data_IF_372961246290
#
_entry.id   IF_372961246290
#
_cell.length_a   1.000
_cell.length_b   1.000
_cell.length_c   1.000
_cell.angle_alpha   90.00
_cell.angle_beta   90.00
_cell.angle_gamma   90.00
#
_symmetry.space_group_name_H-M   'P 1'
#
loop_
_entity.id
_entity.type
_entity.pdbx_description
1 polymer ?
#
# COMPACT_ATOMS: atom_id res chain seq x y z
N UNK A 1 -24.40 23.24 17.14
CA UNK A 1 -25.59 23.32 18.30
C UNK A 1 -26.17 22.35 18.43
N UNK A 2 -26.21 21.58 19.50
CA UNK A 2 -27.57 20.62 20.14
C UNK A 2 -28.21 20.91 20.99
N UNK A 3 -29.25 20.78 20.78
CA UNK A 3 -30.64 20.96 21.55
C UNK A 3 -30.54 20.00 22.66
N UNK A 4 -30.41 20.56 24.00
CA UNK A 4 -30.30 19.55 25.06
C UNK A 4 -31.74 19.44 25.58
N UNK A 5 -33.30 19.04 25.05
CA UNK A 5 -34.27 18.50 25.42
C UNK A 5 -34.10 17.74 26.08
N UNK A 6 -34.54 18.13 27.81
CA UNK A 6 -34.76 17.16 28.72
C UNK A 6 -36.21 16.49 28.71
N UNK A 7 -35.81 15.22 28.83
CA UNK A 7 -36.98 14.29 29.06
C UNK A 7 -36.83 13.59 30.30
N UNK A 8 -37.75 13.76 31.16
CA UNK A 8 -37.87 12.91 32.81
C UNK A 8 -37.75 11.31 32.36
N UNK A 9 -37.68 10.74 33.71
CA UNK A 9 -36.60 8.91 33.73
C UNK A 9 -37.82 8.33 33.24
N UNK A 10 -38.53 8.22 32.22
CA UNK A 10 -39.40 6.78 31.79
C UNK A 10 -40.43 6.58 30.87
N UNK A 11 -39.14 6.52 30.23
CA UNK A 11 -39.31 6.03 28.31
C UNK A 11 -38.30 4.80 28.19
N UNK A 12 -38.74 3.91 28.42
CA UNK A 12 -38.29 2.64 28.29
C UNK A 12 -37.89 2.46 26.67
N UNK A 13 -36.76 2.50 26.44
CA UNK A 13 -36.03 2.52 25.27
C UNK A 13 -35.91 1.14 24.91
N UNK A 14 -36.99 0.20 24.85
CA UNK A 14 -37.04 -1.13 24.06
C UNK A 14 -36.28 -0.62 22.81
N UNK A 15 -35.00 -1.13 22.88
CA UNK A 15 -33.74 -1.45 22.22
C UNK A 15 -34.05 -3.06 21.89
N UNK A 16 -34.58 -3.27 20.79
CA UNK A 16 -35.05 -4.43 20.03
C UNK A 16 -33.36 -5.28 19.96
N UNK A 17 -32.97 -5.63 20.76
CA UNK A 17 -31.60 -6.13 20.96
C UNK A 17 -31.81 -7.73 20.49
N UNK A 18 -32.99 -8.43 19.70
CA UNK A 18 -33.16 -9.51 19.32
C UNK A 18 -32.88 -9.84 18.05
N UNK A 19 -32.55 -8.59 17.10
CA UNK A 19 -32.03 -9.47 15.82
C UNK A 19 -30.85 -9.51 15.52
N UNK A 20 -30.71 -10.55 15.67
CA UNK A 20 -29.09 -11.66 14.40
C UNK A 20 -29.23 -10.90 12.96
N UNK A 21 -28.66 -9.71 12.81
CA UNK A 21 -27.68 -9.19 11.98
C UNK A 21 -27.98 -7.51 12.20
N UNK A 22 -27.21 -6.69 13.20
CA UNK A 22 -26.81 -5.77 13.23
C UNK A 22 -25.67 -5.22 11.84
N UNK A 23 -25.66 -4.75 10.74
CA UNK A 23 -24.88 -4.28 9.87
C UNK A 23 -24.22 -3.38 10.97
N UNK A 24 -22.97 -3.47 10.44
CA UNK A 24 -21.69 -2.08 11.48
C UNK A 24 -21.80 -0.99 10.93
N UNK A 25 -22.64 -0.61 10.03
CA UNK A 25 -22.94 0.58 9.44
C UNK A 25 -23.40 2.09 10.21
N UNK A 26 -23.98 1.26 11.40
CA UNK A 26 -24.89 2.53 12.65
C UNK A 26 -24.53 2.21 13.78
N UNK A 27 -23.24 0.98 14.46
CA UNK A 27 -22.78 1.25 15.75
C UNK A 27 -22.32 2.15 16.33
N UNK A 28 -22.83 2.59 17.39
CA UNK A 28 -22.08 3.69 17.80
C UNK A 28 -21.28 3.23 18.95
N UNK A 29 -19.74 3.47 19.01
CA UNK A 29 -19.14 2.94 20.27
C UNK A 29 -19.31 3.76 21.32
N UNK A 30 -18.93 3.06 22.23
CA UNK A 30 -19.49 3.74 24.01
C UNK A 30 -17.72 4.70 23.85
N UNK A 31 -18.12 5.93 24.43
CA UNK A 31 -17.59 6.94 24.83
C UNK A 31 -17.39 7.33 26.06
N UNK A 32 -18.40 6.85 26.96
CA UNK A 32 -18.53 7.68 28.34
C UNK A 32 -19.25 6.43 29.68
N UNK A 33 -18.59 7.01 30.64
CA UNK A 33 -18.44 6.04 31.49
C UNK A 33 -20.27 5.50 32.00
N UNK A 34 -21.22 6.50 31.29
CA UNK A 34 -22.61 6.03 32.07
C UNK A 34 -22.98 4.85 30.66
N UNK A 35 -22.66 4.89 29.67
CA UNK A 35 -22.59 4.07 28.37
C UNK A 35 -21.97 2.90 29.26
N UNK A 36 -20.90 2.49 29.65
CA UNK A 36 -20.41 1.71 30.15
C UNK A 36 -21.23 0.78 31.18
N UNK A 37 -21.76 1.83 32.10
CA UNK A 37 -22.68 0.79 33.32
C UNK A 37 -23.75 0.66 32.54
N UNK A 38 -24.38 1.38 31.46
CA UNK A 38 -25.41 0.88 30.95
C UNK A 38 -25.46 -0.82 30.18
N UNK A 39 -23.95 -0.64 29.64
CA UNK A 39 -24.01 -2.10 28.81
C UNK A 39 -23.47 -2.95 30.01
N UNK A 40 -23.10 -2.40 30.74
CA UNK A 40 -22.69 -4.09 32.11
C UNK A 40 -23.96 -4.49 32.27
N UNK A 41 -24.93 -2.98 32.31
CA UNK A 41 -26.46 -3.44 33.41
C UNK A 41 -27.42 -4.62 31.82
N UNK A 42 -26.35 -4.83 30.99
CA UNK A 42 -27.28 -5.66 29.88
C UNK A 42 -27.05 -7.09 29.78
N UNK A 43 -25.92 -7.17 31.22
CA UNK A 43 -25.70 -8.53 31.83
C UNK A 43 -25.41 -9.47 30.42
N UNK A 44 -25.92 -10.62 29.88
CA UNK A 44 -26.05 -11.72 29.01
C UNK A 44 -25.63 -11.15 27.64
N UNK A 45 -25.56 -10.14 26.94
CA UNK A 45 -25.60 -9.90 25.65
C UNK A 45 -24.25 -9.84 24.90
N UNK A 46 -23.84 -10.82 24.19
CA UNK A 46 -22.51 -10.85 23.33
C UNK A 46 -22.34 -9.80 23.03
N UNK A 47 -23.39 -8.67 22.43
CA UNK A 47 -23.15 -7.35 21.67
C UNK A 47 -22.86 -6.44 22.65
N UNK A 48 -23.57 -6.28 23.45
CA UNK A 48 -22.84 -5.38 24.60
C UNK A 48 -21.67 -6.02 25.28
N UNK A 49 -21.21 -7.24 25.93
CA UNK A 49 -19.43 -7.46 25.93
C UNK A 49 -18.77 -7.24 24.36
N UNK A 50 -18.73 -7.26 23.57
CA UNK A 50 -18.29 -7.02 22.27
C UNK A 50 -18.24 -5.36 22.47
N UNK A 51 -19.41 -4.60 22.90
CA UNK A 51 -19.01 -3.13 22.42
C UNK A 51 -18.29 -2.39 23.67
N UNK A 52 -18.00 -3.21 25.04
CA UNK A 52 -17.55 -2.88 26.00
C UNK A 52 -16.34 -2.86 26.01
N UNK A 53 -15.54 -4.69 25.45
CA UNK A 53 -14.07 -4.75 24.73
C UNK A 53 -13.45 -3.65 23.85
N UNK A 54 -14.49 -3.00 23.41
CA UNK A 54 -14.24 -1.93 21.97
C UNK A 54 -13.29 -0.84 22.65
N UNK A 55 -14.53 -0.46 24.09
CA UNK A 55 -14.28 0.51 24.98
C UNK A 55 -12.84 0.48 25.78
N UNK A 56 -13.15 -0.82 26.17
CA UNK A 56 -11.85 -0.72 27.00
C UNK A 56 -10.28 -0.63 26.32
N UNK A 57 -10.44 -1.87 24.64
CA UNK A 57 -9.45 -1.27 23.41
C UNK A 57 -9.12 0.13 23.43
N UNK A 58 -9.70 1.47 23.28
CA UNK A 58 -9.71 2.59 23.29
C UNK A 58 -9.19 3.02 24.93
N UNK A 59 -9.61 2.95 25.66
CA UNK A 59 -8.59 3.27 26.94
C UNK A 59 -7.37 2.52 27.48
N UNK A 60 -6.44 1.70 26.14
CA UNK A 60 -5.89 0.90 26.41
C UNK A 60 -5.11 0.08 27.26
N UNK A 61 -6.40 -0.56 27.57
CA UNK A 61 -7.15 -1.79 28.99
C UNK A 61 -6.98 -3.02 27.87
N UNK A 62 -6.08 -3.55 27.50
CA UNK A 62 -6.24 -4.55 26.29
C UNK A 62 -6.56 -6.04 27.00
N UNK A 63 -6.47 -6.18 28.25
CA UNK A 63 -6.45 -7.23 28.91
C UNK A 63 -8.55 -7.61 29.67
N UNK A 64 -8.57 -6.50 29.41
CA UNK A 64 -10.49 -6.54 29.87
C UNK A 64 -11.04 -6.36 28.09
N UNK A 65 -10.33 -6.01 27.53
CA UNK A 65 -11.09 -5.77 26.12
C UNK A 65 -10.49 -7.40 25.43
N UNK A 66 -9.85 -8.00 25.41
CA UNK A 66 -9.57 -9.30 25.07
C UNK A 66 -10.44 -10.54 26.07
N UNK A 67 -11.16 -10.08 27.32
CA UNK A 67 -11.69 -10.81 28.24
C UNK A 67 -13.06 -10.33 27.39
N UNK A 68 -13.31 -9.17 27.32
CA UNK A 68 -14.57 -9.06 26.70
C UNK A 68 -14.70 -9.61 25.48
N UNK A 69 -14.02 -9.94 24.60
CA UNK A 69 -14.35 -10.40 22.81
C UNK A 69 -14.14 -11.87 23.38
N UNK A 70 -13.75 -12.64 24.07
CA UNK A 70 -13.57 -14.01 24.19
C UNK A 70 -14.94 -14.25 25.05
N UNK A 71 -15.83 -13.42 25.92
CA UNK A 71 -16.60 -13.56 26.73
C UNK A 71 -17.76 -13.70 25.51
N UNK A 72 -17.78 -12.66 24.67
CA UNK A 72 -18.67 -12.41 23.16
C UNK A 72 -18.85 -13.62 22.74
N UNK A 73 -17.17 -14.31 22.12
CA UNK A 73 -17.55 -15.67 21.61
C UNK A 73 -17.53 -16.58 22.06
N UNK A 74 -18.18 -16.70 23.78
CA UNK A 74 -18.54 -17.79 23.95
C UNK A 74 -20.42 -18.28 24.12
N UNK A 75 -20.57 -16.38 24.30
CA UNK A 75 -22.16 -17.08 23.92
C UNK A 75 -22.62 -17.13 22.52
N UNK A 76 -21.59 -15.71 21.47
CA UNK A 76 -21.75 -16.09 20.12
C UNK A 76 -20.41 -16.72 18.99
N UNK A 77 -20.22 -17.57 19.29
CA UNK A 77 -19.25 -18.25 18.17
C UNK A 77 -18.94 -17.78 17.21
N UNK A 78 -20.21 -17.49 16.25
CA UNK A 78 -19.96 -16.64 14.85
C UNK A 78 -19.97 -15.01 15.02
N UNK A 79 -19.89 -14.42 15.87
CA UNK A 79 -19.25 -13.15 16.18
C UNK A 79 -17.98 -12.11 15.57
N UNK A 80 -18.63 -12.25 13.71
CA UNK A 80 -17.48 -12.14 13.46
C UNK A 80 -16.32 -10.73 13.42
N UNK A 81 -16.87 -9.41 13.87
CA UNK A 81 -16.20 -8.84 14.52
C UNK A 81 -15.73 -8.87 15.87
N UNK A 82 -15.99 -9.56 16.36
CA UNK A 82 -14.80 -10.49 17.75
C UNK A 82 -13.78 -10.35 17.38
N UNK A 83 -14.18 -11.70 16.09
CA UNK A 83 -12.84 -12.76 15.63
C UNK A 83 -12.29 -11.57 15.20
N UNK A 84 -12.10 -10.58 14.24
CA UNK A 84 -11.21 -9.38 13.90
C UNK A 84 -10.32 -8.88 14.85
N UNK A 85 -11.53 -8.30 16.00
CA UNK A 85 -10.69 -7.50 16.90
C UNK A 85 -9.98 -8.37 17.63
N UNK A 86 -9.86 -10.01 17.75
CA UNK A 86 -9.11 -10.88 18.36
C UNK A 86 -8.05 -10.99 17.34
N UNK A 87 -7.74 -10.99 16.21
CA UNK A 87 -7.29 -11.29 15.12
C UNK A 87 -6.05 -9.57 15.28
N UNK A 88 -6.72 -8.49 15.19
CA UNK A 88 -6.02 -7.25 15.30
C UNK A 88 -4.86 -7.26 16.43
N UNK A 89 -5.52 -7.75 17.67
CA UNK A 89 -5.06 -7.37 18.84
C UNK A 89 -3.73 -8.27 18.94
N UNK A 90 -4.00 -10.05 18.66
CA UNK A 90 -2.82 -10.75 18.31
C UNK A 90 -1.83 -10.52 17.43
N UNK A 91 -1.92 -9.75 16.54
CA UNK A 91 -0.95 -9.07 15.33
C UNK A 91 -0.47 -7.57 16.26
N UNK A 92 -1.30 -6.57 16.88
CA UNK A 92 -0.51 -5.39 17.39
C UNK A 92 0.19 -5.61 18.86
N UNK A 93 -0.53 -6.41 19.62
CA UNK A 93 0.05 -6.58 21.06
C UNK A 93 0.88 -7.78 21.54
N UNK A 94 0.40 -8.83 20.78
CA UNK A 94 0.63 -10.13 21.19
C UNK A 94 2.07 -10.63 20.25
N UNK A 95 1.86 -10.14 19.04
CA UNK A 95 3.02 -10.21 17.76
C UNK A 95 2.73 -12.12 17.26
N UNK A 96 1.64 -12.37 17.89
CA UNK A 96 1.15 -13.93 17.10
C UNK A 96 0.68 -13.46 15.54
N UNK A 97 1.44 -14.13 15.24
CA UNK A 97 1.05 -13.56 13.65
C UNK A 97 0.03 -14.84 13.15
N UNK A 98 0.21 -16.33 13.90
CA UNK A 98 -0.44 -17.90 13.40
C UNK A 98 -2.04 -17.08 14.52
N UNK A 99 -2.22 -17.05 15.12
CA UNK A 99 -3.06 -16.40 16.09
C UNK A 99 -3.84 -15.02 15.00
N UNK A 100 -3.18 -14.35 15.02
CA UNK A 100 -3.83 -12.84 14.24
C UNK A 100 -4.49 -13.67 12.52
N UNK A 101 -3.68 -14.33 12.04
CA UNK A 101 -4.30 -15.17 10.81
C UNK A 101 -4.85 -16.07 11.13
N UNK A 102 -5.22 -16.73 12.10
CA UNK A 102 -6.94 -17.52 12.70
C UNK A 102 -7.90 -16.64 12.74
N UNK A 103 -7.65 -15.67 13.41
CA UNK A 103 -8.63 -15.02 13.75
C UNK A 103 -9.63 -14.36 12.59
N UNK A 104 -8.32 -13.26 11.65
CA UNK A 104 -8.82 -13.20 10.06
C UNK A 104 -9.67 -13.71 9.20
N UNK A 105 -8.84 -14.78 9.14
CA UNK A 105 -9.72 -15.76 8.43
C UNK A 105 -10.91 -16.35 8.65
N UNK A 106 -11.45 -16.27 10.08
CA UNK A 106 -12.85 -17.03 10.88
C UNK A 106 -13.45 -15.53 10.13
N UNK A 107 -13.35 -14.63 10.88
CA UNK A 107 -14.21 -13.14 10.66
C UNK A 107 -14.22 -13.31 8.89
N UNK A 108 -13.62 -13.20 8.19
CA UNK A 108 -13.44 -13.15 6.67
C UNK A 108 -14.26 -14.26 6.22
N UNK A 109 -14.47 -15.71 6.98
CA UNK A 109 -14.93 -17.14 6.70
C UNK A 109 -16.58 -16.98 6.89
N UNK A 110 -17.14 -15.95 7.89
CA UNK A 110 -18.09 -15.19 9.04
C UNK A 110 -19.09 -14.43 7.96
N UNK A 111 -18.17 -13.62 7.57
CA UNK A 111 -18.86 -12.41 6.63
C UNK A 111 -18.07 -12.77 5.14
N UNK A 112 -18.08 -13.27 4.35
CA UNK A 112 -17.48 -13.39 3.39
C UNK A 112 -17.59 -12.09 1.91
N UNK A 113 -18.85 -11.45 2.37
CA UNK A 113 -19.24 -10.06 1.80
C UNK A 113 -18.29 -9.04 2.27
N UNK A 114 -17.77 -8.89 3.53
CA UNK A 114 -17.50 -7.90 4.24
C UNK A 114 -16.40 -7.51 3.61
N UNK A 115 -15.99 -6.46 3.01
CA UNK A 115 -14.70 -5.89 2.00
C UNK A 115 -13.61 -5.28 2.92
N UNK A 116 -14.11 -5.09 4.23
CA UNK A 116 -12.79 -4.63 5.42
C UNK A 116 -12.21 -5.52 5.81
N UNK A 117 -12.83 -6.60 6.07
CA UNK A 117 -12.31 -7.84 6.42
C UNK A 117 -11.31 -8.47 5.61
N UNK A 118 -12.06 -8.19 4.59
CA UNK A 118 -10.99 -8.94 3.43
C UNK A 118 -9.86 -8.30 3.30
N UNK A 119 -9.59 -6.83 3.60
CA UNK A 119 -8.61 -6.15 3.01
C UNK A 119 -7.87 -6.27 4.52
N UNK A 120 -8.27 -6.49 5.74
CA UNK A 120 -7.76 -6.73 6.80
C UNK A 120 -7.10 -8.00 6.76
N UNK A 121 -7.25 -9.11 6.04
CA UNK A 121 -6.98 -10.36 6.01
C UNK A 121 -5.70 -10.22 4.93
N UNK A 122 -6.12 -9.67 3.77
CA UNK A 122 -4.80 -9.35 2.42
C UNK A 122 -3.80 -8.39 3.08
N UNK A 123 -3.97 -7.65 3.92
CA UNK A 123 -3.21 -6.64 4.68
C UNK A 123 -2.06 -7.52 5.65
N UNK A 124 -2.93 -8.65 6.15
CA UNK A 124 -2.15 -9.37 7.39
C UNK A 124 -1.00 -10.11 6.24
N UNK A 125 -1.68 -10.41 5.26
CA UNK A 125 -1.14 -11.83 4.54
C UNK A 125 0.04 -11.01 3.61
N UNK A 126 0.02 -9.76 2.91
CA UNK A 126 1.07 -9.07 2.77
C UNK A 126 2.01 -8.93 3.85
N UNK A 127 2.00 -8.40 4.98
CA UNK A 127 2.69 -8.25 5.86
C UNK A 127 3.53 -9.49 6.54
N UNK A 128 2.85 -10.62 6.01
CA UNK A 128 3.28 -12.27 6.17
C UNK A 128 4.62 -12.53 4.72
N UNK A 129 4.66 -12.07 3.86
CA UNK A 129 5.03 -11.88 2.86
C UNK A 129 4.28 -12.98 1.87
N UNK A 130 3.17 -13.29 2.25
CA UNK A 130 2.41 -14.12 1.34
C UNK A 130 2.92 -13.80 -0.08
N UNK A 131 3.27 -14.90 -1.05
CA UNK A 131 3.34 -15.10 -2.26
C UNK A 131 2.18 -14.08 -3.29
N UNK A 132 2.79 -13.55 -4.39
CA UNK A 132 1.65 -12.33 -4.90
C UNK A 132 0.37 -13.34 -5.48
N UNK A 133 0.94 -14.70 -6.20
CA UNK A 133 0.19 -15.67 -6.44
C UNK A 133 -1.07 -16.31 -5.70
N UNK A 134 -0.71 -16.42 -4.37
CA UNK A 134 -1.60 -16.39 -3.07
C UNK A 134 -2.72 -15.22 -2.51
N UNK A 135 -2.31 -14.48 -2.78
CA UNK A 135 -3.30 -13.37 -2.80
C UNK A 135 -4.12 -12.92 -3.22
N UNK A 136 -3.14 -12.74 -4.87
CA UNK A 136 -4.15 -12.54 -6.06
C UNK A 136 -5.29 -13.54 -6.27
N UNK A 137 -4.99 -14.73 -6.34
CA UNK A 137 -5.89 -15.63 -6.22
C UNK A 137 -6.95 -15.57 -5.60
N UNK A 138 -7.16 -15.36 -4.13
CA UNK A 138 -7.87 -14.73 -3.61
C UNK A 138 -8.75 -13.37 -4.22
N UNK A 139 -7.87 -12.34 -4.21
CA UNK A 139 -8.91 -11.37 -4.38
C UNK A 139 -9.67 -11.28 -5.83
N UNK A 140 -8.98 -12.03 -6.84
CA UNK A 140 -10.07 -12.14 -7.37
C UNK A 140 -11.02 -13.06 -7.74
N UNK A 141 -10.72 -14.32 -7.12
CA UNK A 141 -11.82 -15.21 -6.74
C UNK A 141 -12.99 -14.25 -5.99
N UNK A 142 -13.31 -13.31 -5.69
CA UNK A 142 -13.57 -12.43 -4.49
C UNK A 142 -13.86 -10.60 -5.43
N UNK A 143 -13.68 -10.71 -6.70
CA UNK A 143 -13.39 -9.43 -7.11
C UNK A 143 -14.44 -8.70 -6.93
N UNK A 144 -15.73 -9.36 -6.79
CA UNK A 144 -17.10 -8.60 -6.73
C UNK A 144 -16.79 -7.46 -5.53
N UNK A 145 -16.16 -8.07 -4.13
CA UNK A 145 -16.40 -7.72 -2.81
C UNK A 145 -15.51 -6.95 -2.54
N UNK A 146 -14.13 -7.22 -3.49
CA UNK A 146 -12.74 -6.62 -3.61
C UNK A 146 -12.95 -4.82 -4.10
N UNK A 147 -13.95 -4.73 -5.52
CA UNK A 147 -14.35 -3.67 -5.91
C UNK A 147 -15.52 -2.50 -5.28
N UNK A 148 -15.79 -3.25 -3.70
CA UNK A 148 -16.76 -2.19 -2.56
C UNK A 148 -15.88 -1.43 -2.48
N UNK A 149 -14.44 -1.57 -2.14
CA UNK A 149 -13.08 -0.77 -1.24
C UNK A 149 -12.40 -0.24 -2.29
N UNK A 150 -11.64 1.11 -2.10
CA UNK A 150 -10.61 1.82 -2.95
C UNK A 150 -9.31 1.18 -1.99
N UNK A 151 -9.19 0.93 -1.17
CA UNK A 151 -7.84 0.62 -0.68
C UNK A 151 -7.72 -0.97 -0.88
N UNK A 152 -8.71 -1.81 -0.73
CA UNK A 152 -8.60 -2.99 -1.47
C UNK A 152 -8.18 -3.30 -3.10
N UNK A 153 -9.20 -2.41 -3.69
CA UNK A 153 -9.17 -2.22 -5.44
C UNK A 153 -7.69 -1.98 -5.60
N UNK A 154 -6.74 -0.86 -4.50
CA UNK A 154 -5.89 -0.63 -4.39
C UNK A 154 -4.12 -2.06 -4.65
N UNK A 155 -4.98 -2.63 -3.35
CA UNK A 155 -3.99 -4.20 -3.50
C UNK A 155 -4.14 -4.70 -4.38
N UNK A 156 -5.18 -5.25 -5.12
CA UNK A 156 -5.90 -6.23 -6.54
C UNK A 156 -4.97 -5.09 -7.38
N UNK A 157 -4.90 -4.06 -8.12
CA UNK A 157 -4.01 -3.30 -8.66
C UNK A 157 -2.38 -3.50 -8.71
N UNK A 158 -1.90 -3.79 -7.85
CA UNK A 158 -0.43 -3.79 -7.26
C UNK A 158 -0.33 -5.16 -7.56
N UNK A 159 -0.86 -6.41 -7.25
CA UNK A 159 -1.00 -7.57 -7.36
C UNK A 159 -1.14 -7.99 -8.59
N UNK A 160 -1.77 -7.45 -9.89
CA UNK A 160 -2.05 -7.65 -11.07
C UNK A 160 -0.81 -6.76 -11.88
N UNK A 161 0.02 -5.73 -11.49
CA UNK A 161 0.77 -4.83 -12.25
C UNK A 161 2.33 -5.95 -11.32
N UNK A 162 2.27 -6.70 -10.32
CA UNK A 162 3.50 -7.46 -10.31
C UNK A 162 3.64 -8.14 -11.13
N UNK A 163 2.24 -9.14 -11.44
CA UNK A 163 2.09 -10.02 -12.00
C UNK A 163 2.04 -10.50 -13.40
N UNK A 164 2.46 -9.43 -14.22
CA UNK A 164 2.25 -9.21 -15.86
C UNK A 164 0.29 -8.65 -15.47
N UNK A 165 -0.57 -8.66 -15.27
CA UNK A 165 -1.66 -8.83 -15.46
C UNK A 165 -2.23 -7.18 -15.84
N UNK A 166 -1.43 -6.56 -16.85
CA UNK A 166 -1.65 -5.09 -16.84
C UNK A 166 -2.92 -4.41 -17.94
N UNK A 167 -3.03 -5.38 -18.52
CA UNK A 167 -4.56 -5.28 -19.20
C UNK A 167 -5.65 -5.17 -18.14
N UNK A 168 -5.57 -6.49 -17.48
CA UNK A 168 -7.01 -6.75 -15.79
C UNK A 168 -7.10 -5.00 -15.07
N UNK A 169 -5.41 -4.63 -14.55
CA UNK A 169 -5.35 -3.62 -13.97
C UNK A 169 -5.77 -2.30 -15.11
N UNK A 170 -5.70 -1.99 -16.03
CA UNK A 170 -6.09 -1.37 -16.91
C UNK A 170 -7.18 -0.83 -17.08
N UNK A 171 -8.10 -2.12 -17.00
CA UNK A 171 -9.51 -2.09 -17.58
C UNK A 171 -10.37 -1.53 -16.09
N UNK A 172 -9.61 -1.63 -15.27
CA UNK A 172 -10.09 -1.05 -13.79
C UNK A 172 -9.73 0.67 -13.91
N UNK A 173 -8.54 0.69 -13.90
CA UNK A 173 -8.18 2.04 -13.64
C UNK A 173 -8.77 3.86 -15.08
N UNK A 174 -8.97 2.39 -16.04
CA UNK A 174 -9.48 3.65 -16.94
C UNK A 174 -11.14 3.82 -17.17
N UNK A 175 -11.87 2.83 -15.97
CA UNK A 175 -13.25 2.95 -15.80
C UNK A 175 -13.87 2.96 -14.09
N UNK A 176 -12.83 2.81 -13.47
CA UNK A 176 -13.85 2.99 -12.37
C UNK A 176 -13.55 4.14 -11.69
N UNK A 177 -14.71 4.71 -10.63
CA UNK A 177 -14.25 5.90 -10.08
C UNK A 177 -13.37 6.11 -8.53
N UNK A 178 -12.73 6.64 -8.43
CA UNK A 178 -11.61 6.28 -7.04
C UNK A 178 -12.34 7.77 -6.36
N UNK A 179 -11.94 7.20 -5.04
CA UNK A 179 -12.45 8.40 -4.07
C UNK A 179 -11.19 8.95 -2.86
N UNK A 180 -10.34 9.58 -2.72
CA UNK A 180 -9.30 9.61 -1.74
C UNK A 180 -9.59 9.33 -0.46
N UNK A 181 -8.84 8.83 0.30
CA UNK A 181 -9.06 8.50 1.70
C UNK A 181 -7.68 8.75 2.16
N UNK A 182 -7.80 8.88 3.80
CA UNK A 182 -6.65 9.04 4.23
C UNK A 182 -5.77 8.29 4.52
N UNK A 183 -4.64 7.94 4.81
CA UNK A 183 -3.65 7.12 4.14
C UNK A 183 -3.12 6.70 3.05
N UNK A 184 -4.23 6.85 2.29
CA UNK A 184 -4.13 6.45 0.61
C UNK A 184 -3.95 7.47 -0.53
N UNK A 185 -2.85 7.97 -0.18
CA UNK A 185 -2.94 9.52 -1.30
C UNK A 185 -1.53 8.53 -1.79
N UNK A 186 -1.46 8.93 -2.97
CA UNK A 186 -0.97 8.38 -3.82
C UNK A 186 -0.86 7.01 -4.47
N UNK A 187 -1.97 6.53 -3.93
CA UNK A 187 -1.53 4.85 -3.89
C UNK A 187 -2.44 4.41 -5.11
N UNK A 188 -3.02 5.07 -5.95
CA UNK A 188 -4.54 4.65 -6.96
C UNK A 188 -3.60 5.04 -8.46
N UNK A 189 -2.84 6.40 -7.68
CA UNK A 189 -2.20 7.19 -9.14
C UNK A 189 -0.80 6.14 -9.19
N UNK A 190 -0.46 6.35 -7.90
CA UNK A 190 1.18 5.29 -8.34
C UNK A 190 0.95 3.72 -9.13
N UNK A 191 -0.39 3.24 -8.85
CA UNK A 191 -0.73 2.03 -9.62
C UNK A 191 -1.12 2.53 -11.18
N UNK A 192 -1.50 3.75 -11.43
CA UNK A 192 -1.60 3.99 -12.42
C UNK A 192 -0.20 3.71 -13.11
N UNK A 193 0.53 4.94 -12.88
CA UNK A 193 1.76 5.30 -13.47
C UNK A 193 2.66 3.89 -13.56
N UNK A 194 2.60 2.97 -12.60
CA UNK A 194 3.56 1.55 -12.52
C UNK A 194 2.47 0.72 -13.97
N UNK A 195 1.45 0.66 -13.91
CA UNK A 195 0.84 -0.44 -14.93
C UNK A 195 0.95 0.59 -16.74
N UNK A 196 1.21 2.17 -16.30
CA UNK A 196 1.31 2.96 -17.48
C UNK A 196 2.97 2.42 -18.43
N UNK A 197 3.88 2.37 -17.21
CA UNK A 197 5.40 2.35 -17.27
C UNK A 197 5.22 0.82 -17.61
N UNK A 198 4.55 -0.27 -17.37
CA UNK A 198 4.62 -1.46 -17.68
C UNK A 198 4.29 -1.75 -19.14
N UNK A 199 2.96 -1.17 -19.12
CA UNK A 199 2.87 -1.42 -20.97
C UNK A 199 3.67 -0.51 -21.53
N UNK A 200 4.28 0.26 -21.50
CA UNK A 200 5.04 0.71 -21.92
C UNK A 200 6.38 -0.48 -22.74
N UNK A 201 6.44 -0.76 -21.40
CA UNK A 201 8.20 -1.69 -21.41
C UNK A 201 7.91 -2.99 -22.63
N UNK A 202 6.27 -3.65 -22.31
CA UNK A 202 6.04 -4.10 -23.00
C UNK A 202 5.98 -4.25 -24.38
N UNK A 203 5.44 -2.85 -24.92
CA UNK A 203 5.63 -2.48 -26.33
C UNK A 203 7.06 -2.19 -26.67
N UNK A 204 7.93 -1.86 -25.94
CA UNK A 204 9.60 -1.31 -25.90
C UNK A 204 10.15 -3.37 -26.13
N UNK A 205 9.51 -3.92 -25.34
CA UNK A 205 10.27 -5.33 -26.21
C UNK A 205 9.83 -5.99 -27.45
N UNK A 206 8.97 -5.58 -27.63
CA UNK A 206 8.14 -5.68 -28.95
C UNK A 206 8.52 -4.53 -30.07
N UNK A 207 9.70 -3.84 -30.17
CA UNK A 207 10.02 -2.84 -31.01
C UNK A 207 8.65 -1.98 -31.26
N UNK A 208 7.52 -2.03 -30.74
CA UNK A 208 6.39 -0.72 -30.88
C UNK A 208 6.70 0.33 -30.34
N UNK A 209 7.59 1.13 -30.47
CA UNK A 209 8.23 2.19 -29.78
C UNK A 209 6.70 3.25 -29.72
N UNK A 210 5.92 3.51 -30.64
CA UNK A 210 5.01 4.37 -30.82
C UNK A 210 4.00 4.08 -29.85
N UNK A 211 3.64 3.05 -29.71
CA UNK A 211 2.50 2.74 -28.58
C UNK A 211 3.04 2.64 -27.46
N UNK A 212 4.50 2.61 -26.81
CA UNK A 212 5.18 2.97 -25.71
C UNK A 212 5.12 4.22 -25.07
N UNK A 213 5.89 4.71 -26.77
CA UNK A 213 5.06 6.15 -26.85
C UNK A 213 3.72 7.23 -25.60
N UNK A 214 3.04 6.51 -26.30
CA UNK A 214 1.39 6.82 -25.85
C UNK A 214 1.33 6.77 -24.28
N UNK A 215 1.53 5.53 -24.01
CA UNK A 215 1.73 5.20 -22.55
C UNK A 215 2.55 6.03 -21.67
N UNK A 216 3.71 6.01 -21.96
CA UNK A 216 4.44 7.29 -21.32
C UNK A 216 3.76 8.35 -21.30
N UNK A 217 3.56 9.00 -22.46
CA UNK A 217 2.81 10.15 -22.13
C UNK A 217 1.33 10.37 -21.63
N UNK A 218 0.68 9.40 -21.78
CA UNK A 218 -0.61 8.88 -20.95
C UNK A 218 -0.25 9.61 -19.42
N UNK A 219 1.13 8.55 -19.37
CA UNK A 219 1.50 8.89 -17.58
C UNK A 219 1.89 10.15 -16.89
N UNK A 220 2.40 10.84 -17.65
CA UNK A 220 2.10 12.44 -17.34
C UNK A 220 0.69 12.90 -16.99
N UNK A 221 -0.26 12.28 -17.31
CA UNK A 221 -1.49 12.92 -17.21
C UNK A 221 -2.31 11.78 -16.18
N UNK A 222 -3.20 12.25 -14.89
CA UNK A 222 -4.07 11.44 -14.44
C UNK A 222 -5.44 12.04 -14.79
N UNK A 223 -5.78 10.90 -15.30
CA UNK A 223 -7.74 10.71 -15.69
C UNK A 223 -8.35 11.08 -14.40
N UNK A 224 -9.47 11.93 -14.61
CA UNK A 224 -10.19 12.85 -13.45
C UNK A 224 -10.59 11.51 -12.25
N UNK A 225 -11.10 10.35 -12.70
CA UNK A 225 -11.72 9.15 -12.08
C UNK A 225 -10.38 8.53 -11.07
N UNK A 226 -9.67 9.17 -11.21
CA UNK A 226 -8.61 8.68 -10.21
C UNK A 226 -8.97 9.18 -8.78
N UNK A 227 -9.26 10.43 -8.85
CA UNK A 227 -9.95 10.63 -7.67
C UNK A 227 -8.45 11.88 -7.25
N UNK A 228 -7.36 11.50 -7.41
CA UNK A 228 -6.27 12.64 -7.22
C UNK A 228 -5.65 13.00 -8.43
N UNK A 229 -5.21 14.57 -8.37
CA UNK A 229 -4.27 15.04 -9.33
C UNK A 229 -2.67 14.85 -9.01
N UNK A 230 -2.07 15.34 -10.31
CA UNK A 230 -0.70 15.71 -10.04
C UNK A 230 -0.42 16.61 -9.99
N UNK A 231 0.42 16.37 -8.19
CA UNK A 231 1.39 17.05 -8.16
C UNK A 231 2.46 18.13 -8.97
N UNK A 232 2.34 19.50 -8.31
CA UNK A 232 3.59 20.38 -8.98
C UNK A 232 4.66 19.78 -8.51
N UNK A 233 5.41 19.64 -9.01
CA UNK A 233 7.11 20.11 -8.77
C UNK A 233 7.35 18.34 -9.14
N UNK A 234 6.33 17.57 -9.56
CA UNK A 234 6.68 16.29 -10.04
C UNK A 234 7.68 16.07 -10.89
N UNK A 235 9.38 14.94 -10.74
CA UNK A 235 9.62 15.69 -11.75
C UNK A 235 10.10 14.20 -12.97
N UNK A 236 8.65 13.14 -12.57
CA UNK A 236 8.81 11.88 -13.48
C UNK A 236 10.25 11.27 -14.43
N UNK A 237 11.62 11.27 -13.39
CA UNK A 237 12.53 10.68 -13.73
C UNK A 237 12.67 10.01 -15.13
N UNK A 238 11.46 8.85 -14.73
CA UNK A 238 11.58 7.43 -15.51
C UNK A 238 10.91 7.89 -16.16
N UNK A 239 9.77 8.48 -16.33
CA UNK A 239 9.00 8.38 -18.18
C UNK A 239 9.70 8.99 -19.13
N UNK A 240 10.52 10.45 -18.23
CA UNK A 240 11.19 11.24 -19.38
C UNK A 240 12.31 10.10 -19.83
N UNK A 241 13.32 9.44 -18.63
CA UNK A 241 13.65 8.19 -19.46
C UNK A 241 13.64 7.74 -20.47
N UNK A 242 12.83 7.08 -20.16
CA UNK A 242 12.03 6.33 -21.44
C UNK A 242 11.30 6.56 -22.30
N UNK A 243 10.54 7.94 -22.14
CA UNK A 243 10.36 8.55 -23.75
C UNK A 243 11.65 9.10 -24.46
N UNK A 244 13.01 9.54 -23.33
CA UNK A 244 14.31 9.77 -24.37
C UNK A 244 14.39 8.33 -25.38
N UNK A 245 14.27 7.01 -24.41
CA UNK A 245 14.64 5.85 -25.07
C UNK A 245 13.89 5.49 -26.13
N UNK A 246 12.72 5.93 -26.24
CA UNK A 246 12.10 5.41 -27.30
C UNK A 246 12.48 6.44 -28.48
N UNK A 247 12.56 7.41 -28.26
CA UNK A 247 13.05 8.39 -29.66
C UNK A 247 13.94 7.75 -30.04
N UNK A 248 15.19 7.90 -29.51
CA UNK A 248 16.74 7.24 -29.64
C UNK A 248 15.99 5.66 -31.13
N UNK A 249 15.71 4.84 -30.28
CA UNK A 249 15.17 4.22 -31.27
C UNK A 249 14.08 4.34 -32.33
N UNK A 250 13.66 5.27 -32.35
CA UNK A 250 12.94 6.00 -33.61
C UNK A 250 13.82 6.55 -34.36
N UNK A 251 15.24 6.77 -34.13
CA UNK A 251 16.43 7.73 -34.85
C UNK A 251 15.92 9.08 -34.43
N UNK A 252 15.16 9.61 -33.77
CA UNK A 252 15.10 10.59 -33.22
C UNK A 252 16.10 11.36 -32.48
N UNK A 253 17.73 11.62 -32.49
CA UNK A 253 18.28 11.97 -31.58
C UNK A 253 17.95 13.34 -30.92
N UNK A 254 17.76 14.33 -31.79
CA UNK A 254 17.25 15.64 -30.83
C UNK A 254 16.22 15.27 -29.82
N UNK A 255 14.56 14.64 -30.04
CA UNK A 255 14.34 14.49 -29.03
C UNK A 255 14.48 13.61 -28.28
N UNK A 256 15.05 12.87 -28.25
CA UNK A 256 15.83 11.95 -27.48
C UNK A 256 17.07 12.62 -26.38
N UNK A 257 17.64 13.43 -26.98
CA UNK A 257 18.64 14.46 -25.83
C UNK A 257 17.43 15.33 -24.90
N UNK A 258 16.50 16.16 -25.83
CA UNK A 258 15.40 16.74 -25.01
C UNK A 258 14.59 16.27 -23.68
N UNK A 259 14.01 15.06 -23.80
CA UNK A 259 13.73 14.09 -23.11
C UNK A 259 14.95 13.75 -22.10
N UNK A 260 15.86 13.06 -22.48
CA UNK A 260 17.21 13.02 -21.70
C UNK A 260 17.56 13.77 -20.89
N UNK A 261 17.16 15.45 -21.33
CA UNK A 261 17.68 16.51 -20.46
C UNK A 261 16.58 16.82 -19.03
N UNK A 262 15.28 16.53 -19.62
CA UNK A 262 14.31 16.13 -18.43
C UNK A 262 14.41 15.74 -17.87
N UNK A 263 15.04 14.08 -18.31
CA UNK A 263 15.28 12.86 -17.12
C UNK A 263 16.28 13.18 -15.90
N UNK A 264 17.00 14.15 -16.15
CA UNK A 264 18.00 14.90 -15.12
C UNK A 264 17.68 15.64 -14.30
N UNK A 265 16.46 16.22 -13.87
CA UNK A 265 15.88 16.78 -12.99
C UNK A 265 15.52 16.25 -12.27
N UNK A 266 16.02 17.38 -10.91
CA UNK A 266 15.54 16.86 -9.50
C UNK A 266 16.30 17.29 -8.64
N UNK A 267 16.13 16.57 -7.09
CA UNK A 267 17.06 16.64 -6.35
C UNK A 267 18.12 15.79 -6.49
N UNK A 268 18.91 15.34 -5.15
CA UNK A 268 20.37 14.73 -5.27
C UNK A 268 20.36 14.25 -4.33
N UNK A 269 19.47 13.65 -3.07
CA UNK A 269 19.35 13.33 -1.92
C UNK A 269 18.54 12.04 -2.09
N UNK A 270 19.36 10.92 -1.38
CA UNK A 270 18.55 9.46 -1.35
C UNK A 270 17.80 8.95 -0.31
N UNK A 271 17.46 10.59 0.65
CA UNK A 271 16.27 10.36 1.67
C UNK A 271 15.12 9.61 1.81
N UNK A 272 14.79 8.34 2.33
CA UNK A 272 13.41 7.83 2.00
C UNK A 272 12.30 8.97 2.25
N UNK A 273 12.02 8.78 1.14
CA UNK A 273 10.72 9.32 0.73
C UNK A 273 9.41 9.44 1.86
N UNK A 274 9.24 10.51 3.00
CA UNK A 274 8.36 10.32 4.37
C UNK A 274 7.22 10.86 3.88
N UNK A 275 7.04 11.70 2.89
CA UNK A 275 5.57 12.12 2.44
C UNK A 275 5.44 11.26 1.09
N UNK A 276 3.88 11.39 0.73
CA UNK A 276 3.84 10.96 -0.38
C UNK A 276 4.19 11.89 -2.11
N UNK A 277 4.48 13.39 -1.49
CA UNK A 277 4.89 13.94 -2.66
C UNK A 277 6.49 14.45 -2.37
N UNK A 278 7.19 13.44 -1.64
CA UNK A 278 8.67 13.81 -1.38
C UNK A 278 8.96 13.09 -3.11
N UNK A 279 10.24 13.57 -3.80
CA UNK A 279 11.29 12.66 -4.87
C UNK A 279 11.22 11.52 -4.06
N UNK A 280 10.51 10.31 -5.23
CA UNK A 280 10.98 8.61 -5.29
C UNK A 280 12.25 8.87 -4.95
N UNK A 281 13.51 7.91 -3.71
CA UNK A 281 14.67 7.83 -3.98
C UNK A 281 15.13 7.55 -5.70
N UNK A 282 14.60 6.20 -6.25
CA UNK A 282 14.70 5.55 -7.18
C UNK A 282 14.91 6.87 -8.66
N UNK A 283 14.65 7.79 -8.25
CA UNK A 283 14.66 8.86 -9.63
C UNK A 283 15.90 9.62 -9.21
N UNK A 284 17.00 9.32 -8.40
CA UNK A 284 18.04 9.53 -8.49
C UNK A 284 19.18 8.36 -9.70
N UNK A 285 18.27 7.36 -9.55
CA UNK A 285 19.01 6.10 -10.54
C UNK A 285 18.44 6.92 -11.72
N UNK A 286 17.49 7.05 -12.39
CA UNK A 286 16.84 7.68 -13.58
C UNK A 286 17.64 8.96 -14.29
N UNK A 287 17.89 9.85 -13.23
CA UNK A 287 18.58 10.94 -13.47
C UNK A 287 20.48 10.41 -13.71
N UNK A 288 20.94 8.80 -12.56
CA UNK A 288 22.39 8.79 -13.36
C UNK A 288 22.59 8.27 -14.71
N UNK A 289 21.39 7.35 -15.01
CA UNK A 289 21.33 6.41 -16.14
C UNK A 289 20.98 7.92 -17.51
N UNK A 290 20.78 8.79 -17.21
CA UNK A 290 20.06 9.57 -18.06
C UNK A 290 21.47 10.85 -18.46
N UNK A 291 22.05 11.11 -17.41
CA UNK A 291 23.47 11.80 -17.47
C UNK A 291 24.35 10.61 -17.99
N UNK A 292 24.41 9.23 -17.99
CA UNK A 292 25.35 8.43 -18.82
C UNK A 292 24.79 8.60 -20.48
N UNK A 293 23.67 8.76 -20.51
CA UNK A 293 22.93 9.09 -22.49
C UNK A 293 23.58 10.42 -22.78
N UNK A 294 23.65 11.51 -21.84
CA UNK A 294 23.84 12.60 -22.30
C UNK A 294 25.57 12.76 -21.95
N UNK A 295 26.26 11.53 -22.18
CA UNK A 295 27.82 11.78 -22.34
C UNK A 295 28.56 12.16 -21.06
N UNK A 296 28.08 12.26 -19.58
CA UNK A 296 28.75 12.13 -18.39
C UNK A 296 28.43 11.30 -17.45
N UNK A 297 29.25 10.21 -18.57
CA UNK A 297 29.82 8.36 -17.49
C UNK A 297 29.67 8.95 -16.06
N UNK A 298 31.17 9.31 -15.74
CA UNK A 298 32.07 9.77 -14.69
C UNK A 298 30.83 10.08 -13.83
N UNK A 299 29.94 11.18 -13.75
CA UNK A 299 28.95 11.97 -12.53
C UNK A 299 28.09 10.12 -12.67
N UNK A 300 27.17 10.37 -13.50
CA UNK A 300 26.89 8.72 -13.51
C UNK A 300 26.93 7.71 -12.61
N UNK A 301 28.03 7.24 -12.71
CA UNK A 301 28.99 7.00 -11.75
C UNK A 301 29.03 6.71 -10.23
N UNK A 302 29.41 8.05 -10.13
CA UNK A 302 29.48 8.67 -8.71
C UNK A 302 27.78 8.72 -8.26
N UNK A 303 27.01 8.87 -9.23
CA UNK A 303 25.11 8.64 -8.45
C UNK A 303 25.53 7.13 -7.71
N UNK A 304 25.57 5.91 -8.51
CA UNK A 304 25.46 4.72 -8.82
C UNK A 304 26.71 4.25 -7.37
N UNK A 305 27.93 4.30 -7.43
CA UNK A 305 28.47 4.59 -6.04
C UNK A 305 27.79 4.81 -4.50
N UNK A 306 27.14 5.85 -4.75
CA UNK A 306 26.36 7.18 -3.58
C UNK A 306 25.57 5.95 -3.24
N UNK A 307 24.32 5.26 -3.81
CA UNK A 307 23.93 4.09 -3.99
C UNK A 307 23.84 3.01 -2.94
N UNK A 308 25.24 2.66 -3.11
CA UNK A 308 25.81 1.38 -2.45
C UNK A 308 26.29 1.72 -1.10
N UNK A 309 26.91 2.87 -1.19
CA UNK A 309 27.59 3.81 0.00
C UNK A 309 26.56 4.49 1.11
N UNK A 310 25.66 4.76 0.53
CA UNK A 310 24.24 5.16 1.52
C UNK A 310 23.55 4.15 2.30
N UNK A 311 23.64 3.08 0.79
CA UNK A 311 22.63 1.88 1.64
C UNK A 311 23.43 0.87 3.04
N UNK A 312 24.92 1.00 2.65
CA UNK A 312 25.95 0.46 3.93
C UNK A 312 25.79 1.31 4.64
N UNK A 313 25.68 2.46 4.54
CA UNK A 313 25.69 3.50 5.89
C UNK A 313 24.91 3.19 7.05
N UNK A 314 23.88 3.23 6.08
CA UNK A 314 22.27 3.40 6.72
C UNK A 314 21.21 1.70 7.08
N UNK A 315 22.00 0.94 6.85
CA UNK A 315 21.54 -0.27 6.89
C UNK A 315 21.23 -0.55 8.33
N UNK A 316 21.27 -0.24 9.84
CA UNK A 316 21.30 -0.54 10.75
C UNK A 316 20.60 0.82 11.47
N UNK A 317 20.40 1.45 10.53
CA UNK A 317 19.68 2.68 11.63
C UNK A 317 18.53 2.40 11.97
N UNK A 318 17.95 2.77 13.27
CA UNK A 318 16.72 2.84 13.96
C UNK A 318 15.52 3.63 13.49
N UNK A 319 14.81 3.57 12.04
CA UNK A 319 14.20 4.71 11.66
C UNK A 319 13.39 4.86 12.63
N UNK A 320 13.21 6.63 12.96
CA UNK A 320 12.17 7.11 13.80
C UNK A 320 10.64 7.04 12.94
N UNK A 321 9.80 6.92 13.52
CA UNK A 321 8.31 6.87 12.91
C UNK A 321 8.08 8.69 13.25
N UNK A 322 8.27 9.09 12.20
CA UNK A 322 7.65 10.82 12.54
C UNK A 322 6.12 10.65 11.72
N UNK A 323 5.20 10.61 12.67
CA UNK A 323 3.79 11.00 12.37
C UNK A 323 3.30 12.24 12.22
N UNK A 324 2.95 12.70 11.00
CA UNK A 324 2.97 14.28 10.34
C UNK A 324 1.03 14.10 11.41
N UNK A 325 0.95 15.41 11.72
CA UNK A 325 -0.11 15.58 12.33
C UNK A 325 -1.66 14.96 12.07
N UNK A 326 -1.48 14.47 10.30
CA UNK A 326 -2.87 14.46 10.73
C UNK A 326 -2.80 12.41 10.11
N UNK A 327 -2.03 11.96 10.17
CA UNK A 327 -1.80 10.75 10.23
C UNK A 327 -1.90 9.84 11.94
N UNK A 328 -2.72 9.64 12.40
CA UNK A 328 -2.62 9.15 13.71
C UNK A 328 -2.30 8.15 14.17
N UNK A 329 -1.06 7.07 14.50
CA UNK A 329 -1.16 5.72 14.44
C UNK A 329 -2.06 5.14 15.05
N UNK A 330 -3.51 5.52 15.57
CA UNK A 330 -4.75 4.84 16.19
C UNK A 330 -5.33 4.37 14.76
N UNK A 331 -4.97 5.07 13.39
CA UNK A 331 -5.94 4.64 12.21
C UNK A 331 -5.15 3.63 11.88
N UNK A 332 -4.22 2.93 12.10
CA UNK A 332 -3.48 1.94 11.62
C UNK A 332 -3.99 0.74 12.13
N UNK A 333 -4.55 0.35 11.34
CA UNK A 333 -5.34 -1.57 11.94
C UNK A 333 -4.08 -2.41 12.05
N UNK A 334 -3.24 -2.03 11.42
CA UNK A 334 -2.13 -3.55 11.64
C UNK A 334 -0.78 -2.90 11.76
N UNK A 335 -0.11 -2.60 12.32
CA UNK A 335 1.28 -2.49 12.75
C UNK A 335 2.42 -2.87 11.73
N UNK A 336 3.00 -1.73 11.39
CA UNK A 336 4.09 -2.17 10.53
C UNK A 336 5.72 -1.90 11.35
N UNK A 337 6.23 -2.60 10.81
CA UNK A 337 7.52 -2.81 11.14
C UNK A 337 8.41 -1.16 10.32
N UNK A 338 8.49 -0.39 10.86
CA UNK A 338 9.55 0.79 10.46
C UNK A 338 10.78 0.03 9.96
N UNK A 339 10.91 -0.48 10.83
CA UNK A 339 12.53 -1.25 10.47
C UNK A 339 12.36 -2.01 9.50
N UNK A 340 11.70 -2.42 9.09
CA UNK A 340 11.40 -3.59 7.87
C UNK A 340 11.01 -2.96 6.66
N UNK A 341 10.71 -1.80 6.47
CA UNK A 341 10.57 -0.76 5.48
C UNK A 341 11.97 -0.50 4.87
N UNK A 342 12.75 0.37 6.18
CA UNK A 342 13.64 0.74 6.01
C UNK A 342 14.53 0.00 5.49
N UNK A 343 14.98 -1.22 5.95
CA UNK A 343 15.85 -2.78 5.25
C UNK A 343 15.15 -2.82 4.00
N UNK A 344 14.09 -2.90 3.76
CA UNK A 344 13.38 -2.78 2.24
C UNK A 344 14.00 -2.04 1.23
N UNK A 345 13.92 -0.32 1.69
CA UNK A 345 14.38 0.65 1.14
C UNK A 345 16.00 0.71 0.93
N UNK A 346 16.98 0.05 1.49
CA UNK A 346 17.98 -0.06 1.92
C UNK A 346 18.53 -1.12 0.34
N UNK A 347 17.65 -2.14 0.95
CA UNK A 347 18.07 -3.37 -0.50
C UNK A 347 17.79 -2.66 -1.76
N UNK A 348 16.56 -1.98 -1.98
CA UNK A 348 16.51 -1.29 -3.07
C UNK A 348 16.79 -0.38 -4.01
N UNK A 349 17.70 0.59 -2.90
CA UNK A 349 18.93 1.50 -3.21
C UNK A 349 19.88 0.62 -3.54
N UNK A 350 20.90 -0.31 -2.89
CA UNK A 350 22.15 -0.98 -2.91
C UNK A 350 21.63 -1.47 -4.17
N UNK A 351 20.49 -2.49 -4.76
CA UNK A 351 20.06 -2.78 -6.14
C UNK A 351 20.18 -1.71 -7.47
N UNK A 352 19.89 -0.64 -7.32
CA UNK A 352 19.89 0.30 -8.06
C UNK A 352 21.15 0.46 -8.47
N UNK A 353 22.06 1.03 -7.21
CA UNK A 353 23.19 1.49 -7.54
C UNK A 353 24.29 0.27 -8.30
N UNK A 354 24.11 -1.12 -7.72
CA UNK A 354 24.40 -1.96 -8.96
C UNK A 354 24.20 -2.42 -9.91
N UNK A 355 23.12 -2.06 -10.16
CA UNK A 355 22.60 -1.73 -11.74
C UNK A 355 23.35 -0.93 -12.14
N UNK A 356 23.45 0.82 -11.45
CA UNK A 356 23.81 1.68 -12.75
C UNK A 356 25.53 1.60 -12.82
N UNK A 357 26.05 1.10 -11.93
CA UNK A 357 27.41 -0.04 -12.47
C UNK A 357 27.80 -0.92 -13.28
N UNK A 358 26.81 -1.31 -13.64
CA UNK A 358 26.60 -2.44 -14.75
C UNK A 358 26.85 -3.86 -13.98
N UNK A 359 26.52 -4.15 -12.48
CA UNK A 359 26.59 -5.20 -11.86
C UNK A 359 25.33 -6.22 -11.69
N UNK A 360 25.14 -6.10 -12.47
CA UNK A 360 23.70 -7.18 -12.95
C UNK A 360 23.21 -8.51 -12.05
N UNK A 361 24.06 -9.26 -11.46
CA UNK A 361 24.38 -10.05 -10.63
C UNK A 361 23.92 -9.56 -9.46
N UNK A 362 24.71 -9.03 -8.79
CA UNK A 362 24.06 -7.81 -6.93
C UNK A 362 23.16 -7.06 -7.40
N UNK A 363 22.54 -7.21 -8.61
CA UNK A 363 21.75 -6.29 -8.45
C UNK A 363 20.71 -7.00 -8.40
N UNK A 364 20.55 -8.84 -9.04
CA UNK A 364 19.67 -9.36 -8.88
C UNK A 364 19.33 -10.20 -7.80
N UNK A 365 20.57 -10.48 -6.96
CA UNK A 365 20.99 -11.12 -5.90
C UNK A 365 19.88 -9.97 -4.81
N UNK A 366 19.87 -8.72 -4.70
CA UNK A 366 19.71 -7.80 -4.16
C UNK A 366 17.84 -7.79 -4.34
N UNK A 367 17.52 -7.52 -5.03
CA UNK A 367 15.87 -8.01 -5.70
C UNK A 367 15.37 -8.85 -4.76
N UNK A 368 16.25 -9.93 -5.45
CA UNK A 368 15.69 -11.52 -4.71
C UNK A 368 15.61 -11.28 -3.31
N UNK A 369 16.27 -10.88 -2.43
CA UNK A 369 16.57 -10.71 -1.00
C UNK A 369 14.83 -9.59 -1.03
N UNK A 370 15.02 -8.25 -1.40
CA UNK A 370 13.74 -7.79 -1.28
C UNK A 370 12.70 -7.93 -1.87
N UNK A 371 12.23 -9.57 -2.51
CA UNK A 371 11.43 -9.98 -2.74
C UNK A 371 10.73 -10.83 -2.21
N UNK A 372 11.71 -11.34 -1.56
CA UNK A 372 11.64 -12.09 0.04
C UNK A 372 10.73 -11.80 1.18
N UNK A 373 11.20 -10.41 1.43
CA UNK A 373 10.48 -9.82 2.68
C UNK A 373 9.06 -9.39 1.87
N UNK A 374 8.97 -8.98 0.56
CA UNK A 374 8.07 -7.99 0.35
C UNK A 374 7.88 -8.64 -1.26
N UNK A 375 6.92 -9.70 -1.56
CA UNK A 375 6.61 -10.30 -2.86
C UNK A 375 6.34 -9.34 -3.99
N UNK A 376 5.68 -8.06 -3.44
CA UNK A 376 4.65 -7.26 -4.25
C UNK A 376 5.34 -5.82 -4.45
N UNK A 377 6.56 -6.09 -4.31
CA UNK A 377 7.27 -4.50 -4.11
C UNK A 377 6.96 -3.93 -5.74
N UNK A 378 6.65 -3.20 -5.63
CA UNK A 378 5.92 -2.50 -7.11
C UNK A 378 7.09 -2.02 -7.99
N UNK A 379 8.14 -0.78 -7.21
CA UNK A 379 9.31 -0.69 -7.84
C UNK A 379 10.35 -1.76 -8.26
N UNK A 380 10.85 -2.83 -7.75
CA UNK A 380 11.51 -3.82 -7.90
C UNK A 380 10.70 -4.74 -8.76
N UNK A 381 9.90 -4.78 -8.58
CA UNK A 381 9.22 -5.74 -10.62
C UNK A 381 9.46 -5.07 -11.33
N UNK A 382 9.14 -3.59 -11.56
CA UNK A 382 9.30 -2.51 -12.39
C UNK A 382 10.72 -2.82 -12.79
N UNK A 383 11.75 -2.16 -12.11
CA UNK A 383 13.17 -2.61 -12.56
C UNK A 383 13.21 -3.96 -13.22
N UNK A 384 12.86 -5.13 -12.49
CA UNK A 384 13.16 -6.36 -13.19
C UNK A 384 12.37 -6.58 -14.31
N UNK A 385 11.39 -5.52 -14.87
CA UNK A 385 10.86 -5.94 -16.23
C UNK A 385 11.88 -5.30 -17.23
N UNK A 386 11.96 -3.52 -16.44
CA UNK A 386 13.04 -2.88 -17.09
C UNK A 386 14.37 -3.64 -17.64
N UNK A 387 15.13 -4.23 -16.37
CA UNK A 387 15.91 -5.40 -17.22
C UNK A 387 15.97 -6.29 -18.40
N UNK A 388 14.47 -7.11 -18.43
CA UNK A 388 14.14 -7.94 -19.45
C UNK A 388 13.87 -6.96 -20.86
N UNK A 389 13.85 -6.11 -20.60
CA UNK A 389 13.33 -5.52 -21.86
C UNK A 389 14.53 -4.24 -22.42
N UNK A 390 15.51 -4.87 -22.25
CA UNK A 390 17.00 -4.04 -22.36
C UNK A 390 17.47 -2.65 -22.57
N UNK A 391 16.69 -1.89 -21.78
CA UNK A 391 16.81 -0.19 -21.89
C UNK A 391 18.23 0.10 -21.20
N UNK A 392 18.43 -0.71 -20.06
CA UNK A 392 19.50 -0.51 -19.70
C UNK A 392 21.40 -0.72 -20.81
N UNK A 393 20.76 -1.68 -21.77
CA UNK A 393 22.05 -2.38 -22.87
C UNK A 393 23.09 -0.91 -23.14
#
# INVERSE_FOLDING_TARGET
MFLVGGKTPDQSVHLNLTTTHCHAHNVRFPNSLDEVQMLQSLGDSAFARYLLGCFWYSKRRYDEAVSCWRETLEKSPDYAPAHRLLGVYSWNKQQDATQALAYLQRAVALEPENARFLFELDFLQKLLARSVHERLTTLVERKAVVLKRDDLTAELLSLWNASGHYADAAAILDTRVFHPWEGGEGKITGQYLLNQLHRALQFIERGAFKQATDCLKAALRYPDNLGEGRLLGQTDNDIWYLLGYCAEQAGDAQQAAEYYQLARQGGSTLDAGRYYNDQPADYLFWQGIALRKSGNPAQAEQYFRHFIDWAAQHRDDVPQVDFFAVSLPDLVVLDVSAQQRHQQHCLFIEALGHLGLGNVSACQQRMQQLLQINPAHDKAHLIRHALQSGIFS
#
